data_IF_622056250723
#
_entry.id   IF_622056250723
#
_cell.length_a   1.000
_cell.length_b   1.000
_cell.length_c   1.000
_cell.angle_alpha   90.00
_cell.angle_beta   90.00
_cell.angle_gamma   90.00
#
_symmetry.space_group_name_H-M   'P 1'
#
loop_
_entity.id
_entity.type
_entity.pdbx_description
1 polymer ?
#
# COMPACT_ATOMS: atom_id res chain seq x y z
N UNK A 1 13.56 -12.86 -13.14
CA UNK A 1 12.44 -13.75 -11.92
C UNK A 1 11.14 -12.69 -12.71
N UNK A 2 9.78 -13.50 -12.83
CA UNK A 2 8.69 -12.44 -12.87
C UNK A 2 8.58 -12.13 -11.41
N UNK A 3 8.05 -10.79 -11.12
CA UNK A 3 6.84 -10.15 -10.36
C UNK A 3 5.85 -9.79 -10.39
N UNK A 4 5.09 -9.70 -9.60
CA UNK A 4 3.82 -8.75 -9.73
C UNK A 4 3.41 -7.62 -10.18
N UNK A 5 2.76 -7.06 -10.53
CA UNK A 5 2.67 -5.63 -10.96
C UNK A 5 1.27 -5.08 -9.63
N UNK A 6 2.05 -3.97 -8.77
CA UNK A 6 0.84 -4.24 -7.76
C UNK A 6 0.74 -2.17 -7.86
N UNK A 7 -0.84 -2.01 -8.32
CA UNK A 7 -0.83 -0.08 -8.91
C UNK A 7 -1.25 0.31 -7.13
N UNK A 8 -1.20 1.88 -6.77
CA UNK A 8 -1.85 2.12 -5.93
C UNK A 8 -2.68 3.38 -6.63
N UNK A 9 -3.83 3.06 -6.22
CA UNK A 9 -5.50 3.56 -6.76
C UNK A 9 -5.44 5.00 -6.64
N UNK A 10 -5.27 5.51 -5.20
CA UNK A 10 -5.19 7.34 -4.86
C UNK A 10 -4.03 7.83 -5.05
N UNK A 11 -3.18 6.87 -5.78
CA UNK A 11 -1.26 7.66 -5.87
C UNK A 11 -1.44 9.15 -6.29
N UNK A 12 -0.79 10.19 -5.26
CA UNK A 12 -1.24 11.78 -5.56
C UNK A 12 -0.30 11.96 -6.85
N UNK A 13 0.60 11.05 -7.42
CA UNK A 13 1.77 11.43 -8.25
C UNK A 13 1.60 10.36 -9.58
N UNK A 14 2.11 10.47 -10.82
CA UNK A 14 1.83 9.79 -12.22
C UNK A 14 2.45 8.21 -11.80
N UNK A 15 3.05 7.86 -11.03
CA UNK A 15 3.42 6.66 -10.75
C UNK A 15 2.88 5.83 -9.32
N UNK A 16 1.91 4.68 -10.21
CA UNK A 16 0.81 4.07 -9.70
C UNK A 16 1.73 2.53 -9.45
N UNK A 17 2.76 2.04 -9.73
CA UNK A 17 3.26 0.32 -9.53
C UNK A 17 4.20 0.91 -8.28
N UNK A 18 3.66 0.16 -7.65
CA UNK A 18 4.51 -0.15 -5.77
C UNK A 18 6.13 -0.57 -6.32
N UNK A 19 5.89 -1.86 -7.07
CA UNK A 19 7.11 -2.79 -7.66
C UNK A 19 7.35 -2.34 -8.83
N UNK A 20 9.11 -1.67 -8.55
CA UNK A 20 9.71 -1.46 -9.66
C UNK A 20 11.08 -2.50 -10.00
N UNK A 21 11.17 -2.71 -11.17
CA UNK A 21 12.04 -3.71 -11.60
C UNK A 21 13.50 -3.70 -11.48
N UNK A 22 14.07 -2.27 -10.86
CA UNK A 22 15.35 -2.01 -11.42
C UNK A 22 16.19 -1.93 -10.23
N UNK A 23 15.78 -1.83 -8.79
CA UNK A 23 16.23 -1.99 -7.63
C UNK A 23 15.99 -2.80 -6.74
N UNK A 24 15.63 -3.78 -6.43
CA UNK A 24 15.07 -4.51 -5.77
C UNK A 24 16.29 -6.29 -5.37
N UNK A 25 16.30 -6.61 -4.02
CA UNK A 25 17.12 -7.68 -3.74
C UNK A 25 15.91 -8.90 -3.72
N UNK A 26 16.13 -9.74 -4.05
CA UNK A 26 14.97 -10.82 -4.37
C UNK A 26 16.00 -11.81 -4.10
N UNK A 27 15.16 -13.24 -2.83
CA UNK A 27 15.74 -14.28 -2.46
C UNK A 27 14.78 -15.06 -2.61
N UNK A 28 15.88 -16.08 -3.78
CA UNK A 28 15.25 -17.60 -4.11
C UNK A 28 15.82 -18.62 -3.55
N UNK A 29 14.64 -19.38 -2.90
CA UNK A 29 14.84 -20.81 -2.01
C UNK A 29 15.02 -21.83 -2.66
N UNK A 30 15.60 -22.93 -2.51
CA UNK A 30 15.43 -24.04 -3.13
C UNK A 30 14.27 -24.80 -3.14
N UNK A 31 13.38 -24.42 -2.63
CA UNK A 31 12.16 -24.73 -2.64
C UNK A 31 11.03 -24.58 -3.94
N UNK A 32 11.85 -23.55 -4.26
CA UNK A 32 11.17 -22.33 -5.92
C UNK A 32 10.46 -21.07 -4.63
N UNK A 33 10.33 -21.01 -3.40
CA UNK A 33 10.30 -19.75 -2.94
C UNK A 33 10.83 -18.59 -3.09
N UNK A 34 10.19 -17.41 -4.07
CA UNK A 34 11.02 -16.77 -4.21
C UNK A 34 10.29 -14.99 -3.18
N UNK A 35 10.97 -14.68 -2.33
CA UNK A 35 10.94 -13.36 -1.07
C UNK A 35 11.52 -12.46 -1.95
N UNK A 36 10.47 -11.36 -2.58
CA UNK A 36 10.85 -9.89 -2.59
C UNK A 36 11.05 -9.30 -1.96
N UNK A 37 11.56 -8.16 -1.49
CA UNK A 37 11.49 -7.07 -0.31
C UNK A 37 11.51 -5.81 -1.72
N UNK A 38 10.70 -4.93 -1.38
CA UNK A 38 10.78 -3.45 -2.28
C UNK A 38 10.28 -2.37 -1.04
N UNK A 39 11.50 -1.34 -0.44
CA UNK A 39 11.07 -0.27 0.01
C UNK A 39 10.03 0.62 -0.91
N UNK A 40 9.15 1.30 -0.34
CA UNK A 40 8.67 2.32 -1.55
C UNK A 40 8.03 3.43 -0.70
N UNK A 41 8.20 4.56 -1.19
CA UNK A 41 7.47 5.92 -0.74
C UNK A 41 6.46 5.96 -1.74
N UNK A 42 5.18 6.28 -0.85
CA UNK A 42 3.71 6.20 -1.60
C UNK A 42 3.34 7.86 -1.18
N UNK A 43 3.16 8.42 -2.42
CA UNK A 43 2.38 9.52 -1.94
C UNK A 43 0.77 9.20 -2.74
N UNK A 44 -0.35 9.20 -1.53
CA UNK A 44 -1.34 9.21 -1.53
C UNK A 44 -2.24 10.25 -1.45
N UNK A 45 -3.36 11.11 -2.09
CA UNK A 45 -4.74 11.39 -1.93
C UNK A 45 -5.35 10.64 -0.30
N UNK A 46 -5.38 11.77 0.06
CA UNK A 46 -6.36 11.81 1.54
C UNK A 46 -7.18 13.06 1.77
N UNK A 47 -8.44 12.56 1.99
CA UNK A 47 -9.84 13.54 2.11
C UNK A 47 -9.47 13.94 3.75
N UNK A 48 -9.04 14.85 4.09
CA UNK A 48 -8.90 15.74 5.63
C UNK A 48 -10.09 16.35 5.72
N UNK A 49 -10.75 16.16 7.67
CA UNK A 49 -12.10 16.77 8.16
C UNK A 49 -10.87 17.54 9.18
N UNK A 50 -11.05 19.13 8.54
CA UNK A 50 -10.61 19.94 9.19
C UNK A 50 -11.53 20.54 10.59
N UNK A 51 -12.53 20.15 10.88
CA UNK A 51 -13.46 20.69 11.76
C UNK A 51 -13.13 21.02 13.35
N UNK A 52 -12.02 20.50 13.54
CA UNK A 52 -11.37 20.46 14.88
C UNK A 52 -9.84 20.80 15.07
N UNK A 53 -9.36 21.48 13.66
CA UNK A 53 -8.39 21.98 14.04
C UNK A 53 -7.84 23.12 15.01
N UNK A 54 -7.17 22.78 15.51
CA UNK A 54 -5.89 21.95 15.39
C UNK A 54 -5.66 20.30 16.36
N UNK A 55 -6.87 19.90 16.87
CA UNK A 55 -7.06 18.43 17.45
C UNK A 55 -7.82 18.26 16.52
N UNK A 56 -7.66 17.89 15.20
CA UNK A 56 -8.45 16.91 14.53
C UNK A 56 -7.95 15.29 14.46
N UNK A 57 -8.82 14.74 13.87
CA UNK A 57 -8.66 12.85 13.97
C UNK A 57 -8.62 12.96 12.14
N UNK A 58 -7.87 12.41 11.82
CA UNK A 58 -7.86 12.24 9.91
C UNK A 58 -7.81 10.39 9.60
N UNK A 59 -8.58 10.07 8.97
CA UNK A 59 -8.61 8.60 8.33
C UNK A 59 -8.32 8.88 7.04
N UNK A 60 -7.21 8.20 6.56
CA UNK A 60 -6.61 7.80 5.67
C UNK A 60 -6.03 6.58 5.15
N UNK A 61 -6.45 6.21 3.97
CA UNK A 61 -6.62 5.06 3.20
C UNK A 61 -5.64 5.19 2.24
N UNK A 62 -4.89 3.75 1.88
CA UNK A 62 -3.62 3.64 0.65
C UNK A 62 -4.64 2.20 0.09
N UNK A 63 -5.00 2.51 -0.97
CA UNK A 63 -5.70 1.42 -1.91
C UNK A 63 -4.48 0.90 -2.81
N UNK A 64 -4.39 -0.34 -2.67
CA UNK A 64 -3.85 -1.15 -3.38
C UNK A 64 -4.30 -2.15 -4.41
N UNK A 65 -3.91 -2.66 -5.82
CA UNK A 65 -4.55 -3.24 -6.40
C UNK A 65 -3.54 -4.22 -7.19
N UNK A 66 -3.75 -5.66 -7.47
CA UNK A 66 -3.07 -6.14 -8.17
C UNK A 66 -3.42 -5.87 -9.89
N UNK A 67 -1.77 -5.79 -10.66
CA UNK A 67 -2.32 -5.99 -12.43
C UNK A 67 -1.64 -6.90 -13.08
N UNK A 68 -2.37 -7.32 -13.77
CA UNK A 68 -3.78 -7.41 -14.19
C UNK A 68 -4.55 -7.91 -13.22
N UNK A 69 -6.04 -7.36 -13.69
CA UNK A 69 -7.43 -7.87 -12.50
C UNK A 69 -8.03 -8.69 -12.40
N UNK A 70 -7.17 -9.85 -13.34
CA UNK A 70 -6.76 -11.46 -13.47
C UNK A 70 -6.00 -11.99 -12.62
N UNK A 71 -5.49 -11.62 -11.68
CA UNK A 71 -4.36 -11.74 -10.67
C UNK A 71 -4.95 -11.99 -9.86
N UNK A 72 -4.70 -13.76 -9.25
CA UNK A 72 -5.15 -13.95 -7.88
C UNK A 72 -4.47 -13.34 -7.11
N UNK A 73 -4.20 -13.09 -6.29
CA UNK A 73 -3.73 -12.82 -4.66
C UNK A 73 -4.12 -13.20 -3.42
N UNK A 74 -3.97 -13.35 -2.13
CA UNK A 74 -4.01 -13.38 -0.93
C UNK A 74 -2.85 -12.66 -0.36
N UNK A 75 -3.55 -12.06 0.14
CA UNK A 75 -2.85 -10.74 1.42
C UNK A 75 -2.91 -11.49 2.72
N UNK A 76 -1.88 -11.61 3.21
CA UNK A 76 -1.47 -12.43 4.51
C UNK A 76 -1.12 -11.11 5.46
N UNK A 77 -1.70 -10.58 6.54
CA UNK A 77 -0.63 -9.69 7.68
C UNK A 77 0.26 -10.65 8.01
N UNK A 78 1.59 -9.77 7.91
CA UNK A 78 2.80 -10.10 8.80
C UNK A 78 2.77 -9.15 10.06
N UNK A 79 3.12 -9.58 11.24
CA UNK A 79 3.21 -9.07 12.34
C UNK A 79 4.60 -8.68 12.34
N UNK A 80 5.21 -7.75 12.36
CA UNK A 80 6.77 -7.51 12.20
C UNK A 80 6.88 -7.11 13.91
N UNK A 81 6.81 -7.79 14.49
CA UNK A 81 7.47 -8.05 16.00
C UNK A 81 8.37 -7.55 16.36
N UNK A 82 9.16 -7.06 15.42
CA UNK A 82 11.35 -6.89 16.06
C UNK A 82 11.57 -6.21 14.68
N UNK A 83 10.72 -4.74 14.26
CA UNK A 83 10.99 -3.81 13.71
C UNK A 83 11.64 -2.49 14.56
N UNK A 84 12.37 -1.91 14.74
CA UNK A 84 12.89 -0.75 15.74
C UNK A 84 11.61 0.07 14.81
N UNK A 85 11.25 1.14 15.91
CA UNK A 85 9.85 2.05 15.87
C UNK A 85 10.11 2.60 14.54
N UNK A 86 9.91 2.89 13.26
CA UNK A 86 10.16 3.21 12.09
C UNK A 86 9.23 4.44 11.70
N UNK A 87 8.53 4.30 12.81
CA UNK A 87 7.48 5.69 13.01
C UNK A 87 8.26 7.24 13.65
N UNK A 88 9.13 7.68 13.38
CA UNK A 88 9.75 8.61 13.47
C UNK A 88 8.90 9.45 12.88
N UNK A 89 7.54 10.13 12.97
CA UNK A 89 6.55 10.70 12.43
C UNK A 89 7.03 12.09 13.21
N UNK A 90 6.70 13.20 12.12
CA UNK A 90 7.50 14.74 12.26
C UNK A 90 6.11 15.12 13.43
N UNK A 91 6.68 15.50 14.50
CA UNK A 91 6.10 15.71 15.78
C UNK A 91 4.68 16.35 15.85
N UNK A 92 3.77 16.30 14.36
CA UNK A 92 2.85 16.90 14.11
C UNK A 92 1.60 16.07 14.40
N UNK A 93 1.90 14.86 13.89
CA UNK A 93 0.96 13.64 13.72
C UNK A 93 1.63 12.12 14.65
N UNK A 94 0.47 11.53 14.99
CA UNK A 94 0.59 10.22 15.66
C UNK A 94 -0.77 9.29 15.23
N UNK A 95 -0.12 8.34 14.80
CA UNK A 95 -0.51 6.70 14.34
C UNK A 95 -1.30 6.41 15.55
N UNK A 96 -3.09 6.38 16.29
CA UNK A 96 -3.92 5.92 16.76
C UNK A 96 -4.20 4.45 16.59
N UNK A 97 -4.33 4.39 14.84
CA UNK A 97 -4.85 2.93 14.55
C UNK A 97 -4.43 2.57 13.32
N UNK A 98 -4.28 1.23 13.27
CA UNK A 98 -4.06 0.97 11.74
C UNK A 98 -4.52 -0.15 10.91
N UNK A 99 -5.49 -1.08 10.11
CA UNK A 99 -5.81 -1.89 9.97
C UNK A 99 -5.67 -2.24 8.58
N UNK A 100 -5.88 -3.31 7.87
CA UNK A 100 -6.38 -3.58 6.79
C UNK A 100 -7.68 -4.13 6.04
N UNK A 101 -8.04 -3.96 4.93
CA UNK A 101 -9.40 -4.75 4.80
C UNK A 101 -9.31 -5.03 3.12
N UNK A 102 -9.66 -5.93 2.85
CA UNK A 102 -9.95 -6.27 1.51
C UNK A 102 -11.35 -6.49 0.81
N UNK A 103 -11.54 -5.80 -0.16
CA UNK A 103 -12.77 -5.65 -0.94
C UNK A 103 -12.66 -5.69 -2.36
N UNK A 104 -13.10 -6.89 -2.99
CA UNK A 104 -13.59 -7.23 -4.57
C UNK A 104 -14.20 -6.52 -5.46
N UNK A 105 -13.75 -5.12 -6.15
CA UNK A 105 -14.54 -4.70 -6.97
C UNK A 105 -14.98 -5.31 -8.43
N UNK A 106 -15.98 -5.39 -8.99
CA UNK A 106 -16.29 -5.88 -9.89
C UNK A 106 -16.34 -4.50 -10.93
N UNK A 107 -15.31 -5.16 -11.96
CA UNK A 107 -15.18 -3.49 -12.97
C UNK A 107 -16.41 -3.44 -14.33
N UNK A 108 -17.73 -3.41 -13.66
CA UNK A 108 -18.58 -3.53 -14.34
C UNK A 108 -19.10 -2.26 -14.90
N UNK A 109 -18.81 -1.23 -14.85
CA UNK A 109 -18.72 -0.10 -15.34
C UNK A 109 -17.47 1.40 -14.95
N UNK A 110 -16.48 1.24 -15.59
CA UNK A 110 -15.43 1.93 -16.07
C UNK A 110 -14.86 3.18 -14.97
N UNK A 111 -15.62 2.80 -13.93
CA UNK A 111 -15.12 3.64 -12.73
C UNK A 111 -14.11 2.98 -11.79
N UNK A 112 -12.76 2.99 -12.02
CA UNK A 112 -12.00 3.01 -11.04
C UNK A 112 -12.47 3.64 -9.61
N UNK A 113 -12.66 2.99 -8.73
CA UNK A 113 -12.73 3.76 -7.18
C UNK A 113 -11.92 4.81 -6.51
N UNK A 114 -11.90 5.86 -7.37
CA UNK A 114 -11.01 7.07 -6.72
C UNK A 114 -11.80 7.59 -5.72
N UNK A 115 -11.17 7.55 -4.91
CA UNK A 115 -11.92 8.42 -3.51
C UNK A 115 -13.08 9.02 -3.63
#
# INVERSE_FOLDING_TARGET
LWTPNILVLNSANDELSVIKPFNDMMYLHHSGLVILKTPVFLETTCSLDLSRYPFDTQVCHILLMPFPDNCQFEVETVSLENLPDLYQLSGEWTITQQYIAESVYTLDNNEIPIA
#
